data_IF_523322451841
#
_entry.id   IF_523322451841
#
_cell.length_a   1.000
_cell.length_b   1.000
_cell.length_c   1.000
_cell.angle_alpha   90.00
_cell.angle_beta   90.00
_cell.angle_gamma   90.00
#
_symmetry.space_group_name_H-M   'P 1'
#
loop_
_entity.id
_entity.type
_entity.pdbx_description
1 polymer ?
#
# COMPACT_ATOMS: atom_id res chain seq x y z
N UNK A 1 19.87 -3.81 5.69
CA UNK A 1 18.41 -3.63 5.08
C UNK A 1 17.42 -2.49 5.51
N UNK A 2 17.09 -1.39 4.55
CA UNK A 2 16.11 -0.39 5.33
C UNK A 2 14.80 -1.05 4.90
N UNK A 3 14.82 -0.20 6.34
CA UNK A 3 12.73 -0.24 5.99
C UNK A 3 12.19 1.25 5.92
N UNK A 4 11.20 1.22 4.52
CA UNK A 4 10.56 2.52 4.77
C UNK A 4 9.22 2.16 5.19
N UNK A 5 8.64 3.13 5.56
CA UNK A 5 6.97 3.45 6.09
C UNK A 5 6.29 4.58 5.24
N UNK A 6 5.04 4.28 4.95
CA UNK A 6 4.32 5.51 4.04
C UNK A 6 2.97 5.23 4.51
N UNK A 7 2.23 6.17 4.56
CA UNK A 7 0.72 6.29 5.31
C UNK A 7 0.18 7.27 3.92
N UNK A 8 -1.20 7.64 4.03
CA UNK A 8 -2.16 8.26 3.31
C UNK A 8 -1.40 9.85 3.56
N UNK A 9 -0.17 10.24 4.64
CA UNK A 9 -0.09 11.40 4.00
C UNK A 9 0.94 11.28 2.94
N UNK A 10 1.46 10.35 2.41
CA UNK A 10 2.61 10.43 1.32
C UNK A 10 2.31 9.96 0.21
N UNK A 11 0.75 10.41 0.33
CA UNK A 11 -0.35 9.63 -1.52
C UNK A 11 0.27 10.90 -2.65
N UNK A 12 0.29 10.36 -3.90
CA UNK A 12 1.19 11.11 -4.69
C UNK A 12 2.52 11.44 -4.48
N UNK A 13 2.87 11.50 -3.19
CA UNK A 13 4.71 11.63 -3.22
C UNK A 13 5.94 10.67 -3.94
N UNK A 14 7.01 11.18 -3.74
CA UNK A 14 7.90 10.64 -4.89
C UNK A 14 8.89 10.14 -3.81
N UNK A 15 9.27 8.73 -3.73
CA UNK A 15 10.17 8.28 -1.95
C UNK A 15 11.09 7.56 -3.07
N UNK A 16 12.76 8.16 -2.19
CA UNK A 16 13.75 7.37 -2.58
C UNK A 16 14.11 6.24 -2.06
N UNK A 17 14.21 4.79 -2.30
CA UNK A 17 14.48 3.91 -1.67
C UNK A 17 15.80 3.15 -1.83
N UNK A 18 16.21 2.29 -0.99
CA UNK A 18 17.64 1.17 -1.67
C UNK A 18 17.14 0.07 -1.99
N UNK A 19 17.73 -0.92 -3.17
CA UNK A 19 17.76 -1.96 -3.63
C UNK A 19 18.13 -2.39 -2.07
N UNK A 20 16.73 -3.67 -2.15
CA UNK A 20 16.55 -4.90 -1.26
C UNK A 20 15.99 -4.02 -0.04
N UNK A 21 15.47 -3.04 0.05
CA UNK A 21 14.52 -2.41 1.25
C UNK A 21 13.74 -2.59 1.14
N UNK A 22 13.22 -2.98 2.22
CA UNK A 22 11.19 -3.16 2.54
C UNK A 22 10.82 -2.12 2.45
N UNK A 23 9.53 -2.02 1.91
CA UNK A 23 8.98 -1.16 2.16
C UNK A 23 7.19 -1.18 1.94
N UNK A 24 6.85 -0.75 3.35
CA UNK A 24 5.10 -0.90 4.01
C UNK A 24 4.55 0.23 3.85
N UNK A 25 3.38 -0.25 2.82
CA UNK A 25 2.12 1.09 2.92
C UNK A 25 1.09 0.47 4.28
N UNK A 26 0.77 2.05 4.85
CA UNK A 26 -0.31 1.62 6.05
C UNK A 26 -1.30 2.38 5.41
N UNK A 27 -2.53 1.78 5.23
CA UNK A 27 -3.68 2.76 4.93
C UNK A 27 -4.84 2.29 5.74
N UNK A 28 -5.31 3.06 5.99
CA UNK A 28 -6.80 3.39 7.19
C UNK A 28 -7.80 2.62 6.56
N UNK A 29 -8.24 1.30 6.83
CA UNK A 29 -9.27 0.20 6.51
C UNK A 29 -10.26 0.22 7.51
N UNK A 30 -11.53 0.34 7.54
CA UNK A 30 -12.86 -0.20 8.08
C UNK A 30 -13.05 -1.29 7.57
N UNK A 31 -12.90 -2.98 7.77
CA UNK A 31 -13.72 -3.98 6.80
C UNK A 31 -15.13 -4.31 7.01
N UNK A 32 -15.88 -3.39 8.36
CA UNK A 32 -17.14 -3.39 8.24
C UNK A 32 -18.32 -2.72 7.58
N UNK A 33 -17.42 -2.10 6.51
CA UNK A 33 -17.91 -1.32 5.24
C UNK A 33 -18.10 -1.89 4.36
N UNK A 34 -17.28 -3.13 4.18
CA UNK A 34 -17.05 -3.71 3.09
C UNK A 34 -16.39 -3.07 1.85
N UNK A 35 -15.43 -2.22 2.14
CA UNK A 35 -14.49 -1.69 1.40
C UNK A 35 -13.16 -2.58 2.30
N UNK A 36 -12.06 -2.06 1.03
CA UNK A 36 -11.14 -2.83 1.33
C UNK A 36 -9.71 -2.19 0.26
N UNK A 37 -8.65 -1.91 0.67
CA UNK A 37 -7.61 -2.05 -0.16
C UNK A 37 -7.21 -2.51 -0.71
N UNK A 38 -6.69 -2.72 -1.90
CA UNK A 38 -5.81 -3.81 -2.87
C UNK A 38 -4.96 -3.02 -3.55
N UNK A 39 -3.92 -3.77 -4.14
CA UNK A 39 -3.61 -3.37 -5.40
C UNK A 39 -3.79 -3.70 -6.90
N UNK A 40 -3.64 -2.41 -7.31
CA UNK A 40 -4.21 -2.23 -8.60
C UNK A 40 -3.34 -1.96 -9.86
N UNK A 41 -2.05 -1.45 -9.70
CA UNK A 41 -1.33 -1.70 -10.41
C UNK A 41 0.24 -1.40 -9.65
N UNK A 42 0.92 -2.53 -9.78
CA UNK A 42 2.45 -2.30 -9.88
C UNK A 42 3.68 -3.29 -11.11
N UNK A 43 4.88 -2.63 -10.54
CA UNK A 43 5.86 -3.38 -11.50
C UNK A 43 6.51 -4.73 -10.71
N UNK A 44 6.13 -5.86 -10.98
CA UNK A 44 6.88 -6.55 -10.08
C UNK A 44 8.52 -7.08 -10.85
N UNK A 45 8.75 -6.76 -11.45
CA UNK A 45 10.37 -6.45 -12.06
C UNK A 45 11.05 -5.54 -11.09
N UNK A 46 10.12 -4.31 -11.05
CA UNK A 46 11.24 -3.72 -9.46
C UNK A 46 10.46 -3.49 -8.02
N UNK A 47 9.34 -4.04 -8.20
CA UNK A 47 8.67 -4.16 -6.65
C UNK A 47 8.21 -5.19 -6.33
N UNK A 48 8.30 -6.06 -5.79
CA UNK A 48 7.64 -7.39 -5.36
C UNK A 48 6.65 -7.15 -4.13
N UNK A 49 6.07 -7.64 -4.37
CA UNK A 49 4.85 -7.97 -3.16
C UNK A 49 4.67 -9.01 -2.23
N UNK A 50 5.21 -8.83 -1.35
CA UNK A 50 5.25 -9.98 -0.48
C UNK A 50 4.04 -10.59 0.61
N UNK A 51 3.24 -9.68 -0.08
CA UNK A 51 1.74 -9.88 1.14
C UNK A 51 1.17 -8.57 1.98
N UNK A 52 -0.05 -8.87 2.08
CA UNK A 52 -0.64 -8.08 3.06
C UNK A 52 -1.41 -8.11 4.03
N UNK A 53 -1.22 -7.95 5.35
CA UNK A 53 -2.38 -7.69 6.65
C UNK A 53 -3.24 -7.02 7.07
N UNK A 54 -4.48 -7.29 7.80
CA UNK A 54 -5.03 -5.68 8.53
C UNK A 54 -4.86 -6.49 9.77
N UNK A 55 -4.41 -5.20 10.90
CA UNK A 55 -4.14 -4.91 11.79
C UNK A 55 -5.51 -3.85 12.73
N UNK A 56 -6.11 -5.25 13.62
CA UNK A 56 -7.56 -4.47 13.85
C UNK A 56 -6.82 -3.00 14.91
N UNK A 57 -7.68 -2.46 15.62
CA UNK A 57 -7.27 -0.94 16.28
C UNK A 57 -7.02 -1.92 17.76
N UNK A 58 -6.38 -0.94 18.59
CA UNK A 58 -5.96 -1.07 20.01
C UNK A 58 -6.67 -1.27 20.34
N UNK A 59 -7.82 -0.63 20.54
CA UNK A 59 -9.26 -1.17 21.51
C UNK A 59 -10.35 -1.40 20.12
N UNK A 60 -10.99 -2.85 20.95
CA UNK A 60 -11.86 -3.16 20.26
C UNK A 60 -13.30 -2.86 20.66
N UNK A 61 -13.34 -1.73 19.94
CA UNK A 61 -14.71 -0.71 19.82
C UNK A 61 -15.55 -1.11 18.42
N UNK A 62 -16.77 -1.91 18.44
CA UNK A 62 -17.57 -2.06 17.40
C UNK A 62 -17.65 -1.15 16.48
N UNK A 63 -17.40 -1.11 15.09
CA UNK A 63 -17.17 -0.41 13.89
C UNK A 63 -15.86 0.21 13.90
N UNK A 64 -15.22 0.25 15.00
CA UNK A 64 -13.68 1.15 14.85
C UNK A 64 -12.88 0.59 13.68
N UNK A 65 -12.18 1.24 12.60
CA UNK A 65 -11.13 0.91 11.52
C UNK A 65 -10.06 0.80 12.56
N UNK A 66 -8.92 -0.21 11.46
CA UNK A 66 -7.92 -0.65 11.29
C UNK A 66 -6.97 -0.33 10.43
N UNK A 67 -5.98 -0.88 10.10
CA UNK A 67 -4.57 -0.42 9.10
C UNK A 67 -4.77 -1.63 8.58
N UNK A 68 -4.95 -1.31 7.12
CA UNK A 68 -3.87 -2.51 6.09
C UNK A 68 -2.38 -1.78 5.66
N UNK A 69 -1.97 -3.31 6.32
CA UNK A 69 -0.33 -2.85 5.74
C UNK A 69 -0.39 -4.07 4.42
N UNK A 70 0.42 -3.44 3.16
CA UNK A 70 1.59 -3.70 2.23
C UNK A 70 2.78 -3.91 2.44
N UNK A 71 2.89 -4.91 2.21
CA UNK A 71 4.83 -5.38 2.47
C UNK A 71 5.20 -5.73 1.20
N UNK A 72 6.47 -5.05 0.51
CA UNK A 72 6.71 -5.08 -0.74
C UNK A 72 8.13 -5.39 -0.62
N UNK A 73 8.81 -5.69 -1.60
CA UNK A 73 10.95 -5.63 -1.60
C UNK A 73 10.75 -4.72 -2.71
N UNK A 74 11.86 -4.07 -2.25
CA UNK A 74 12.57 -3.28 -4.17
C UNK A 74 13.63 -3.99 -4.56
N UNK A 75 13.65 -4.74 -5.44
CA UNK A 75 14.35 -6.30 -6.06
C UNK A 75 15.55 -5.06 -6.80
N UNK A 76 15.03 -4.42 -7.64
CA UNK A 76 16.23 -3.97 -8.60
C UNK A 76 16.21 -2.41 -8.76
N UNK A 77 16.92 -1.36 -9.53
CA UNK A 77 16.96 0.01 -9.44
C UNK A 77 16.73 0.53 -10.18
N UNK A 78 15.80 1.12 -10.44
CA UNK A 78 14.47 2.20 -11.49
C UNK A 78 13.49 3.16 -10.77
N UNK A 79 12.74 3.04 -11.52
CA UNK A 79 11.44 4.44 -10.83
C UNK A 79 10.37 3.33 -11.33
N UNK A 80 9.29 3.27 -10.24
CA UNK A 80 7.89 2.62 -10.84
C UNK A 80 6.98 3.63 -9.97
N UNK A 81 5.66 3.18 -10.36
CA UNK A 81 4.78 3.69 -9.94
C UNK A 81 3.60 2.54 -8.63
N UNK A 82 3.59 2.47 -7.32
CA UNK A 82 2.47 1.53 -6.90
C UNK A 82 1.24 2.53 -7.13
N UNK A 83 0.31 2.00 -7.23
CA UNK A 83 -1.14 1.98 -7.18
C UNK A 83 -1.94 0.97 -6.27
N UNK A 84 -2.43 1.29 -5.40
CA UNK A 84 -3.69 0.68 -4.42
C UNK A 84 -4.99 1.53 -4.80
N UNK A 85 -5.84 0.81 -4.54
CA UNK A 85 -7.51 1.39 -5.12
C UNK A 85 -8.17 0.94 -3.21
N UNK A 86 -8.88 1.63 -3.09
CA UNK A 86 -9.96 1.50 -2.12
C UNK A 86 -11.47 1.10 -2.19
N UNK A 87 -12.06 -0.46 -2.30
CA UNK A 87 -13.67 -0.32 -3.17
C UNK A 87 -14.13 -1.94 -2.10
N UNK A 88 -15.22 -2.18 -2.76
CA UNK A 88 -15.81 -3.24 -2.47
C UNK A 88 -15.20 -4.50 -3.34
N UNK A 89 -15.09 -5.87 -3.12
CA UNK A 89 -15.30 -7.00 -3.84
C UNK A 89 -15.68 -7.07 -5.11
N UNK A 90 -17.20 -6.58 -5.02
CA UNK A 90 -17.81 -6.57 -6.26
C UNK A 90 -17.75 -5.06 -7.22
N UNK A 91 -17.00 -4.44 -6.73
CA UNK A 91 -16.88 -2.93 -7.40
C UNK A 91 -15.71 -2.82 -8.76
N UNK A 92 -15.68 -2.42 -9.70
CA UNK A 92 -14.88 -2.37 -10.74
C UNK A 92 -13.84 -1.17 -9.83
N UNK A 93 -12.50 -1.43 -10.67
CA UNK A 93 -11.56 -0.43 -10.29
C UNK A 93 -11.82 1.61 -10.56
N UNK A 94 -12.77 1.54 -11.53
CA UNK A 94 -13.07 2.78 -12.29
C UNK A 94 -14.31 3.53 -10.59
N UNK A 95 -14.83 2.49 -9.80
CA UNK A 95 -15.90 2.58 -8.78
C UNK A 95 -14.89 2.52 -7.46
N UNK A 96 -13.87 2.74 -7.44
CA UNK A 96 -12.63 2.74 -5.96
C UNK A 96 -13.21 3.80 -5.64
N UNK A 97 -13.27 4.40 -4.15
CA UNK A 97 -13.89 5.54 -3.65
C UNK A 97 -12.48 5.77 -2.72
N UNK A 98 -11.32 5.38 -3.26
CA UNK A 98 -10.07 6.15 -2.91
C UNK A 98 -8.74 5.67 -3.67
N UNK A 99 -8.20 6.44 -3.49
CA UNK A 99 -6.70 5.90 -4.40
C UNK A 99 -5.29 6.12 -3.36
N UNK A 100 -4.50 5.15 -3.56
CA UNK A 100 -3.53 5.79 -2.85
C UNK A 100 -2.34 5.52 -3.85
N UNK A 101 -1.13 6.67 -4.51
CA UNK A 101 -0.45 6.68 -5.35
C UNK A 101 1.08 6.74 -4.63
N UNK A 102 2.29 5.98 -4.90
CA UNK A 102 3.20 6.28 -4.80
C UNK A 102 4.31 5.94 -5.85
N UNK A 103 5.30 7.22 -6.43
CA UNK A 103 6.82 6.80 -7.18
C UNK A 103 7.64 6.29 -6.54
N UNK A 104 8.39 5.06 -6.38
CA UNK A 104 9.09 5.00 -6.20
C UNK A 104 10.01 4.50 -7.14
N UNK A 105 10.97 5.52 -6.06
CA UNK A 105 12.77 5.52 -6.83
C UNK A 105 13.89 4.08 -6.73
N UNK A 106 14.16 3.38 -6.53
CA UNK A 106 14.71 2.39 -6.05
C UNK A 106 16.40 2.73 -6.75
N UNK A 107 17.30 3.53 -5.63
CA UNK A 107 18.81 3.53 -6.03
C UNK A 107 19.53 2.08 -6.04
N UNK A 108 20.44 2.40 -6.18
CA UNK A 108 21.55 1.45 -7.00
C UNK A 108 22.30 1.08 -5.49
#
# INVERSE_FOLDING_TARGET
MADYVFSEKDNGASAQVQRGAKITIELKENPTTGYRWTISSIDEVLLEPEGDEFLPPDQATPGAGGLRRFLFRAKDAGSTVLTLINKRAWQRDDQAVGAFNLIICILN
#
